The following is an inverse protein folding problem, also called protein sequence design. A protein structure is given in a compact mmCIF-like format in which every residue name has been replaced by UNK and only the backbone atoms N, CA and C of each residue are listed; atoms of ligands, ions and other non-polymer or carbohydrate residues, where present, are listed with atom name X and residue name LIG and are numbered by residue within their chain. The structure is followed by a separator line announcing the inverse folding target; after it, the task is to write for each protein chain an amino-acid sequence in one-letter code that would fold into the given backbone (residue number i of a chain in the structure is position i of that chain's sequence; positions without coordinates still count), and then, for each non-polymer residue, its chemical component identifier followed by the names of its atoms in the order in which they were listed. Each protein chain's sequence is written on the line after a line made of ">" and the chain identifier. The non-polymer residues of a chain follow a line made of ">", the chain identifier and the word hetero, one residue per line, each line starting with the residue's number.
data_IF_552097570642
#
_entry.id   IF_552097570642
#
_cell.length_a   1.000
_cell.length_b   1.000
_cell.length_c   1.000
_cell.angle_alpha   90.00
_cell.angle_beta   90.00
_cell.angle_gamma   90.00
#
_symmetry.space_group_name_H-M   'P 1'
#
loop_
_entity.id
_entity.type
_entity.pdbx_description
1 polymer ?
#
# COMPACT_ATOMS: atom_id res chain seq x y z
N UNK A 1 -45.85 16.46 -22.93
CA UNK A 1 -44.79 17.58 -22.46
C UNK A 1 -43.37 17.35 -22.84
N UNK A 2 -42.67 17.80 -23.97
CA UNK A 2 -41.70 17.55 -24.36
C UNK A 2 -40.47 18.51 -23.40
N UNK A 3 -39.54 17.72 -23.18
CA UNK A 3 -38.21 18.51 -22.65
C UNK A 3 -37.78 18.37 -20.90
N UNK A 4 -38.82 17.88 -20.08
CA UNK A 4 -38.53 17.86 -18.82
C UNK A 4 -37.92 16.34 -18.52
N UNK A 5 -36.58 16.32 -17.86
CA UNK A 5 -35.88 14.76 -17.28
C UNK A 5 -37.16 13.94 -16.71
N UNK A 6 -37.27 12.82 -16.54
CA UNK A 6 -38.42 12.26 -15.61
C UNK A 6 -37.62 12.19 -14.04
N UNK A 7 -38.85 12.75 -13.19
CA UNK A 7 -38.41 12.68 -11.75
C UNK A 7 -37.46 11.22 -11.53
N UNK A 8 -37.80 9.91 -11.67
CA UNK A 8 -37.17 8.95 -12.02
C UNK A 8 -35.40 9.08 -12.25
N UNK A 9 -35.34 9.71 -13.19
CA UNK A 9 -33.77 9.94 -13.83
C UNK A 9 -33.37 11.23 -12.50
N UNK A 10 -33.82 11.96 -12.17
CA UNK A 10 -33.47 12.74 -11.40
C UNK A 10 -32.73 12.10 -9.76
N UNK A 11 -34.40 11.77 -9.25
CA UNK A 11 -33.71 10.23 -7.80
C UNK A 11 -32.40 9.34 -8.53
N UNK A 12 -32.68 8.58 -9.57
CA UNK A 12 -31.26 7.98 -9.76
C UNK A 12 -29.92 8.86 -9.49
N UNK A 13 -29.56 10.09 -10.27
CA UNK A 13 -28.57 10.45 -10.91
C UNK A 13 -28.24 11.39 -9.02
N UNK A 14 -29.40 11.32 -8.30
CA UNK A 14 -28.94 12.05 -6.94
C UNK A 14 -28.61 11.23 -6.17
N UNK A 15 -29.14 10.12 -6.12
CA UNK A 15 -28.07 8.67 -5.49
C UNK A 15 -26.72 8.12 -6.15
N UNK A 16 -26.63 8.14 -7.61
CA UNK A 16 -25.85 7.89 -7.64
C UNK A 16 -24.76 9.12 -7.58
N UNK A 17 -24.76 10.48 -7.04
CA UNK A 17 -24.37 11.31 -6.87
C UNK A 17 -23.65 11.13 -5.04
N UNK A 18 -24.70 10.83 -4.52
CA UNK A 18 -24.59 10.19 -3.00
C UNK A 18 -23.14 9.18 -2.89
N UNK A 19 -23.30 8.09 -3.75
CA UNK A 19 -22.61 7.19 -3.77
C UNK A 19 -20.95 7.65 -4.62
N UNK A 20 -20.95 8.66 -5.12
CA UNK A 20 -19.88 9.12 -5.70
C UNK A 20 -18.89 9.93 -4.34
N UNK A 21 -20.06 10.83 -3.57
CA UNK A 21 -19.26 11.89 -2.94
C UNK A 21 -19.03 10.91 -1.48
N UNK A 22 -19.47 9.40 -1.09
CA UNK A 22 -19.56 8.91 0.11
C UNK A 22 -18.26 7.81 -0.24
N UNK A 23 -18.11 7.48 -1.74
CA UNK A 23 -16.95 6.68 -1.46
C UNK A 23 -14.99 7.04 -0.72
N UNK A 24 -15.08 8.20 -0.96
CA UNK A 24 -14.13 8.45 -0.14
C UNK A 24 -14.32 8.86 1.05
N UNK A 25 -15.20 9.03 1.78
CA UNK A 25 -15.98 10.04 2.80
C UNK A 25 -16.50 8.96 4.39
N UNK A 26 -17.36 8.35 3.51
CA UNK A 26 -18.53 7.43 4.78
C UNK A 26 -18.70 5.95 3.98
N UNK A 27 -18.97 5.06 4.46
CA UNK A 27 -19.16 3.77 4.03
C UNK A 27 -21.11 3.84 4.42
N UNK A 28 -21.34 4.36 5.81
CA UNK A 28 -22.53 4.77 5.45
C UNK A 28 -23.59 5.20 4.49
N UNK A 29 -22.77 6.70 4.30
CA UNK A 29 -23.52 7.03 2.91
C UNK A 29 -23.49 6.71 1.57
N UNK A 30 -22.53 5.52 1.53
CA UNK A 30 -22.58 4.84 0.26
C UNK A 30 -23.79 3.70 0.26
N UNK A 31 -23.98 3.36 1.21
CA UNK A 31 -25.26 2.53 1.63
C UNK A 31 -26.69 3.35 1.88
N UNK A 32 -26.25 4.42 1.59
CA UNK A 32 -27.89 5.12 1.74
C UNK A 32 -27.69 5.51 0.08
N UNK A 33 -26.45 5.59 -0.48
CA UNK A 33 -26.94 5.73 -1.96
C UNK A 33 -26.95 5.08 -2.71
N UNK A 34 -26.76 3.82 -2.45
CA UNK A 34 -27.14 2.26 -3.08
C UNK A 34 -28.60 2.04 -2.84
N UNK A 35 -29.52 2.33 -1.10
CA UNK A 35 -30.85 1.93 -1.05
C UNK A 35 -31.21 3.06 -1.86
N UNK A 36 -31.05 4.51 -1.86
CA UNK A 36 -31.73 5.05 -2.66
C UNK A 36 -31.79 5.19 -4.61
N UNK A 37 -30.88 4.80 -4.85
CA UNK A 37 -30.83 3.87 -6.43
C UNK A 37 -32.01 2.77 -6.27
N UNK A 38 -31.74 1.99 -5.14
CA UNK A 38 -32.58 0.72 -5.60
C UNK A 38 -34.28 1.14 -5.06
N UNK A 39 -34.69 2.16 -4.81
CA UNK A 39 -35.94 2.90 -4.29
C UNK A 39 -36.45 3.34 -5.21
N UNK A 40 -35.49 4.43 -6.29
CA UNK A 40 -35.66 4.93 -7.52
C UNK A 40 -35.84 4.08 -8.45
N UNK A 41 -35.01 3.13 -8.30
CA UNK A 41 -35.07 2.00 -9.37
C UNK A 41 -36.65 1.22 -9.42
N UNK A 42 -37.13 0.49 -7.98
CA UNK A 42 -38.35 0.15 -8.05
C UNK A 42 -39.32 0.84 -8.46
N UNK A 43 -39.40 2.18 -7.92
CA UNK A 43 -40.68 3.30 -8.02
C UNK A 43 -40.89 3.28 -9.55
N UNK A 44 -39.70 3.47 -10.32
CA UNK A 44 -39.71 3.32 -11.11
C UNK A 44 -40.60 2.47 -12.10
N UNK A 45 -39.79 1.36 -11.63
CA UNK A 45 -40.17 -0.38 -12.65
C UNK A 45 -41.52 -0.77 -12.39
N UNK A 46 -42.24 0.04 -11.11
CA UNK A 46 -43.43 -0.51 -10.58
C UNK A 46 -44.75 0.65 -11.37
N UNK A 47 -43.86 1.87 -11.92
CA UNK A 47 -44.98 3.21 -12.52
C UNK A 47 -45.29 2.90 -13.70
N UNK A 48 -43.93 2.26 -14.08
CA UNK A 48 -43.92 2.09 -15.97
C UNK A 48 -44.26 0.31 -16.06
N UNK A 49 -44.82 -0.29 -14.88
CA UNK A 49 -45.44 -1.97 -15.02
C UNK A 49 -44.83 -2.90 -16.05
N UNK A 50 -43.42 -2.24 -15.86
CA UNK A 50 -41.81 -3.35 -16.79
C UNK A 50 -41.33 -4.25 -15.75
N UNK A 51 -41.84 -4.17 -14.38
CA UNK A 51 -40.34 -4.23 -13.13
C UNK A 51 -40.16 -6.26 -13.47
N UNK A 52 -41.45 -6.54 -13.57
CA UNK A 52 -40.70 -8.29 -14.07
C UNK A 52 -39.67 -8.37 -15.33
N UNK A 53 -39.83 -7.25 -16.38
CA UNK A 53 -39.06 -7.50 -17.74
C UNK A 53 -37.66 -6.81 -17.38
N UNK A 54 -37.69 -5.60 -16.36
CA UNK A 54 -36.24 -5.24 -15.98
C UNK A 54 -35.53 -6.50 -15.23
N UNK A 55 -36.38 -6.73 -14.32
CA UNK A 55 -35.97 -7.83 -13.56
C UNK A 55 -35.32 -8.72 -14.29
N UNK A 56 -36.00 -10.01 -15.34
CA UNK A 56 -35.48 -10.87 -16.57
C UNK A 56 -34.23 -10.18 -17.02
N UNK A 57 -34.04 -9.12 -17.34
CA UNK A 57 -33.17 -8.44 -18.22
C UNK A 57 -32.13 -8.36 -17.39
N UNK A 58 -32.25 -7.85 -15.97
CA UNK A 58 -31.12 -8.14 -14.96
C UNK A 58 -29.95 -9.29 -15.02
N UNK A 59 -30.95 -11.02 -15.35
CA UNK A 59 -30.62 -12.24 -15.49
C UNK A 59 -29.77 -12.18 -16.19
N UNK A 60 -29.77 -11.60 -17.48
CA UNK A 60 -29.49 -12.20 -18.70
C UNK A 60 -28.21 -11.32 -19.66
N UNK A 61 -27.86 -9.68 -19.06
CA UNK A 61 -27.16 -9.09 -19.09
C UNK A 61 -25.78 -9.25 -19.22
N UNK A 62 -24.68 -9.53 -19.97
CA UNK A 62 -23.33 -10.18 -19.23
C UNK A 62 -22.79 -9.49 -18.61
N UNK A 63 -22.79 -8.13 -18.72
CA UNK A 63 -21.90 -7.70 -17.12
C UNK A 63 -22.97 -8.04 -15.45
N UNK A 64 -24.28 -8.18 -15.22
CA UNK A 64 -24.96 -8.88 -14.21
C UNK A 64 -24.24 -10.05 -14.26
N UNK A 65 -24.34 -11.04 -15.30
CA UNK A 65 -24.17 -12.41 -15.24
C UNK A 65 -22.70 -12.79 -14.47
N UNK A 66 -21.75 -11.76 -14.65
CA UNK A 66 -20.38 -12.08 -14.52
C UNK A 66 -20.58 -11.54 -12.39
N UNK A 67 -21.40 -10.21 -12.07
CA UNK A 67 -21.24 -10.64 -10.62
C UNK A 67 -22.50 -11.51 -10.26
N UNK A 68 -23.22 -12.13 -10.56
CA UNK A 68 -24.11 -13.41 -10.38
C UNK A 68 -23.26 -14.45 -10.45
N UNK A 69 -22.07 -14.77 -11.36
CA UNK A 69 -21.18 -15.88 -11.19
C UNK A 69 -20.14 -15.31 -10.28
N UNK A 70 -19.89 -14.07 -9.65
CA UNK A 70 -18.74 -14.24 -8.44
C UNK A 70 -19.31 -14.27 -7.50
N UNK A 71 -20.94 -14.12 -7.17
CA UNK A 71 -21.96 -14.40 -5.98
C UNK A 71 -22.65 -15.84 -5.90
N UNK A 72 -22.59 -16.46 -7.24
CA UNK A 72 -22.71 -17.76 -6.97
C UNK A 72 -21.39 -18.94 -7.19
N UNK A 73 -20.43 -18.04 -7.03
CA UNK A 73 -19.16 -18.92 -6.31
C UNK A 73 -19.12 -18.79 -5.27
N UNK A 74 -19.06 -18.00 -4.37
CA UNK A 74 -19.22 -18.03 -3.17
C UNK A 74 -20.16 -18.68 -2.50
N UNK A 75 -21.53 -18.76 -2.73
CA UNK A 75 -22.63 -19.62 -2.43
C UNK A 75 -22.56 -20.74 -2.88
N UNK A 76 -21.76 -21.13 -3.98
CA UNK A 76 -21.49 -23.03 -4.02
C UNK A 76 -20.46 -23.02 -2.77
N UNK A 77 -19.24 -22.37 -3.00
CA UNK A 77 -18.17 -22.48 -1.74
C UNK A 77 -18.73 -22.79 -0.44
N UNK A 78 -20.07 -22.36 0.12
CA UNK A 78 -20.54 -22.24 1.25
C UNK A 78 -20.85 -24.06 1.38
N UNK A 79 -20.86 -25.01 0.44
CA UNK A 79 -21.22 -25.99 0.79
C UNK A 79 -20.07 -26.79 0.85
N UNK A 80 -19.06 -26.52 1.26
CA UNK A 80 -17.65 -27.34 2.10
C UNK A 80 -17.08 -26.63 3.16
N UNK A 81 -18.01 -25.31 3.43
CA UNK A 81 -17.69 -24.19 4.54
C UNK A 81 -17.66 -24.93 6.01
N UNK A 82 -16.32 -24.61 7.12
CA UNK A 82 -16.36 -25.07 8.26
C UNK A 82 -17.75 -23.21 8.92
N UNK A 83 -17.00 -22.73 8.34
CA UNK A 83 -17.17 -21.07 9.37
C UNK A 83 -18.12 -21.14 8.45
N UNK A 84 -19.92 -21.37 8.92
CA UNK A 84 -20.87 -20.91 8.19
C UNK A 84 -21.34 -19.53 8.30
N UNK A 85 -21.08 -19.10 9.63
CA UNK A 85 -21.22 -17.82 10.39
C UNK A 85 -20.33 -16.34 9.17
N UNK A 86 -19.39 -16.64 9.14
CA UNK A 86 -18.82 -15.75 8.56
C UNK A 86 -18.80 -16.52 6.61
N UNK A 87 -18.72 -17.11 6.53
CA UNK A 87 -19.10 -17.73 4.86
C UNK A 87 -20.75 -16.72 4.37
N UNK A 88 -21.37 -17.04 5.52
CA UNK A 88 -22.94 -15.88 5.08
C UNK A 88 -22.47 -14.69 5.35
N UNK A 89 -21.74 -14.18 6.08
CA UNK A 89 -21.55 -12.78 5.86
C UNK A 89 -20.86 -12.33 5.06
N UNK A 90 -19.78 -12.81 4.16
CA UNK A 90 -19.09 -12.62 3.07
C UNK A 90 -20.31 -12.53 1.77
N UNK A 91 -20.99 -13.45 1.64
CA UNK A 91 -22.04 -13.52 1.20
C UNK A 91 -23.18 -12.01 0.78
N UNK A 92 -23.60 -12.06 1.96
CA UNK A 92 -23.91 -10.29 2.47
C UNK A 92 -23.59 -9.67 1.72
N UNK A 93 -21.92 -9.00 2.41
CA UNK A 93 -21.76 -7.98 2.47
C UNK A 93 -21.05 -8.32 0.15
N UNK A 94 -21.62 -9.42 -0.38
CA UNK A 94 -21.55 -9.06 -1.80
C UNK A 94 -22.37 -8.74 -2.68
N UNK A 95 -23.97 -9.03 -1.46
CA UNK A 95 -25.41 -9.03 -2.57
C UNK A 95 -24.95 -6.95 -2.73
N UNK A 96 -24.67 -6.07 -2.43
CA UNK A 96 -24.79 -4.67 -2.88
C UNK A 96 -24.10 -5.05 -3.76
N UNK A 97 -23.11 -5.53 -4.63
CA UNK A 97 -22.87 -5.22 -5.93
C UNK A 97 -23.51 -6.11 -6.71
N UNK A 98 -24.42 -7.17 -7.05
CA UNK A 98 -25.24 -7.52 -7.38
C UNK A 98 -26.38 -6.54 -7.74
N UNK A 99 -26.76 -6.11 -6.38
CA UNK A 99 -27.64 -5.12 -6.49
C UNK A 99 -27.59 -3.66 -7.58
N UNK A 100 -26.22 -3.14 -7.80
CA UNK A 100 -25.63 -2.09 -8.40
C UNK A 100 -25.61 -2.80 -9.91
N UNK A 101 -25.41 -3.87 -9.87
CA UNK A 101 -25.31 -4.23 -10.91
C UNK A 101 -26.50 -4.67 -12.15
N UNK A 102 -27.47 -5.06 -11.76
CA UNK A 102 -28.83 -4.95 -11.99
C UNK A 102 -29.50 -3.60 -12.63
N UNK A 103 -29.50 -2.74 -11.22
CA UNK A 103 -29.67 -1.48 -11.22
C UNK A 103 -29.07 -0.34 -12.87
N UNK A 104 -27.95 -0.39 -12.52
CA UNK A 104 -27.16 -0.25 -13.72
C UNK A 104 -26.81 -0.70 -14.75
N UNK A 105 -27.67 -2.10 -15.08
CA UNK A 105 -27.35 -2.59 -16.41
C UNK A 105 -29.07 -2.00 -17.02
N UNK A 106 -29.73 -2.07 -16.30
CA UNK A 106 -31.31 -1.99 -16.39
C UNK A 106 -31.86 -0.92 -16.81
N UNK A 107 -31.27 0.28 -16.16
CA UNK A 107 -31.46 1.81 -16.13
C UNK A 107 -30.72 2.49 -17.54
N UNK A 108 -31.36 3.18 -17.73
CA UNK A 108 -31.35 4.22 -18.78
C UNK A 108 -29.72 4.37 -18.91
N UNK A 109 -28.99 4.59 -19.98
CA UNK A 109 -27.74 4.63 -19.82
C UNK A 109 -27.36 6.05 -19.52
N UNK A 110 -26.19 6.11 -18.99
CA UNK A 110 -25.47 7.54 -18.62
C UNK A 110 -25.30 8.55 -19.74
N UNK A 111 -26.07 9.82 -20.00
CA UNK A 111 -25.27 10.76 -20.84
C UNK A 111 -23.69 11.04 -20.74
N UNK A 112 -23.01 11.93 -21.93
CA UNK A 112 -21.71 12.31 -21.55
C UNK A 112 -21.70 13.19 -20.59
N UNK A 113 -22.71 13.77 -20.64
CA UNK A 113 -22.58 15.19 -18.97
C UNK A 113 -23.05 14.97 -17.56
N UNK A 114 -24.23 13.95 -18.00
CA UNK A 114 -24.11 13.30 -16.65
C UNK A 114 -23.26 12.25 -15.92
N UNK A 115 -22.62 11.41 -16.96
CA UNK A 115 -21.20 10.73 -16.12
C UNK A 115 -19.96 11.72 -15.96
N UNK A 116 -19.97 12.70 -16.49
CA UNK A 116 -18.71 14.17 -16.21
C UNK A 116 -19.40 14.84 -15.11
N UNK A 117 -20.55 14.80 -14.78
CA UNK A 117 -20.62 15.30 -13.11
C UNK A 117 -20.96 13.97 -12.13
N UNK A 118 -20.89 12.94 -12.05
CA UNK A 118 -20.81 12.15 -11.11
C UNK A 118 -19.11 11.81 -11.27
N UNK A 119 -18.56 11.61 -11.80
CA UNK A 119 -17.10 11.73 -12.06
C UNK A 119 -16.49 12.75 -11.01
N UNK A 120 -16.74 13.98 -11.69
CA UNK A 120 -16.26 15.21 -11.12
C UNK A 120 -16.59 15.46 -9.47
N UNK A 121 -17.94 15.01 -9.32
CA UNK A 121 -18.53 14.86 -8.10
C UNK A 121 -17.70 13.99 -7.05
N UNK A 122 -17.21 13.00 -7.34
CA UNK A 122 -16.57 11.90 -6.82
C UNK A 122 -14.89 12.30 -6.60
N UNK A 123 -14.42 12.93 -7.72
CA UNK A 123 -12.96 13.29 -7.90
C UNK A 123 -13.03 14.46 -7.08
N UNK A 124 -13.91 15.34 -6.38
CA UNK A 124 -13.72 16.62 -5.62
C UNK A 124 -14.16 16.24 -4.67
N UNK A 125 -14.70 15.40 -4.31
CA UNK A 125 -15.16 14.85 -3.07
C UNK A 125 -13.86 14.10 -2.45
N UNK A 126 -13.22 13.38 -3.31
CA UNK A 126 -11.84 12.55 -2.78
C UNK A 126 -10.68 13.59 -2.39
N UNK A 127 -10.65 14.25 -3.18
CA UNK A 127 -9.95 16.10 -2.71
C UNK A 127 -10.27 16.67 -1.09
N UNK A 128 -11.43 17.04 -0.91
CA UNK A 128 -11.95 17.91 0.15
C UNK A 128 -11.73 16.74 1.19
N UNK A 129 -12.66 15.35 1.13
CA UNK A 129 -12.95 14.66 2.58
C UNK A 129 -10.85 14.25 2.92
N UNK A 130 -10.24 14.13 1.98
CA UNK A 130 -8.43 13.58 1.82
C UNK A 130 -8.08 14.68 2.68
N UNK A 131 -8.35 16.07 2.12
CA UNK A 131 -8.05 17.48 3.00
C UNK A 131 -8.75 17.51 4.61
N UNK A 132 -9.52 16.76 4.32
CA UNK A 132 -10.30 16.98 5.94
C UNK A 132 -9.79 16.52 6.78
N UNK A 133 -9.50 14.96 6.10
CA UNK A 133 -8.93 13.78 7.35
C UNK A 133 -7.70 14.16 7.27
N UNK A 134 -6.92 14.58 6.47
CA UNK A 134 -5.37 15.53 7.15
C UNK A 134 -5.39 16.46 7.66
N UNK A 135 -6.19 17.53 7.79
CA UNK A 135 -6.37 18.18 8.95
C UNK A 135 -6.51 17.71 10.18
N UNK A 136 -7.69 16.88 10.47
CA UNK A 136 -7.79 16.37 11.80
C UNK A 136 -6.99 15.48 11.92
N UNK A 137 -6.25 15.23 11.14
CA UNK A 137 -5.07 14.07 12.10
C UNK A 137 -3.48 14.58 12.40
N UNK A 138 -3.17 15.97 11.52
CA UNK A 138 -2.02 16.78 11.63
C UNK A 138 -1.48 17.01 13.12
N UNK A 139 -2.09 17.17 13.98
CA UNK A 139 -2.08 17.54 15.23
C UNK A 139 -1.16 15.87 16.03
N UNK A 140 -2.12 14.95 16.01
CA UNK A 140 -2.36 13.83 16.49
C UNK A 140 -1.74 12.69 16.01
N UNK A 141 -0.77 12.64 14.97
CA UNK A 141 -0.48 11.46 14.86
C UNK A 141 1.41 11.86 14.58
N UNK A 142 1.73 10.56 16.01
CA UNK A 142 3.22 10.77 15.87
C UNK A 142 3.90 10.40 14.55
N UNK A 143 5.53 10.97 14.22
CA UNK A 143 6.03 10.25 12.97
C UNK A 143 6.36 9.09 12.81
N UNK A 144 6.26 8.87 11.31
CA UNK A 144 5.46 7.24 11.07
C UNK A 144 4.44 6.53 11.01
N UNK A 145 3.32 7.08 11.75
CA UNK A 145 2.03 6.59 11.78
C UNK A 145 1.11 7.30 10.70
N UNK A 146 1.77 6.87 9.37
CA UNK A 146 0.92 7.59 8.35
C UNK A 146 -0.49 6.74 7.76
N UNK A 147 -0.46 5.44 8.32
CA UNK A 147 -1.84 4.64 8.47
C UNK A 147 -3.14 5.18 8.83
N UNK A 148 -2.75 6.35 9.86
CA UNK A 148 -4.34 7.00 11.13
C UNK A 148 -4.45 8.50 10.21
N UNK A 149 -3.90 8.91 9.31
CA UNK A 149 -4.16 9.85 8.26
C UNK A 149 -5.49 10.09 7.64
N UNK A 150 -6.10 8.68 7.24
CA UNK A 150 -7.11 8.47 6.57
C UNK A 150 -7.77 7.68 7.14
N UNK A 151 -8.80 9.12 8.46
CA UNK A 151 -10.04 8.71 9.32
C UNK A 151 -11.38 7.84 8.39
N UNK A 152 -11.54 8.26 7.42
CA UNK A 152 -12.98 8.04 7.15
C UNK A 152 -12.79 6.12 6.07
N UNK A 153 -11.62 6.12 5.61
CA UNK A 153 -11.85 4.88 4.97
C UNK A 153 -10.32 4.53 4.73
N UNK A 154 -9.87 3.26 4.45
CA UNK A 154 -8.17 2.82 4.48
C UNK A 154 -7.47 3.59 4.05
N UNK A 155 -6.50 3.89 4.78
CA UNK A 155 -5.23 4.40 2.95
C UNK A 155 -5.01 4.02 2.30
N UNK A 156 -5.18 2.76 1.86
CA UNK A 156 -4.99 1.98 0.93
C UNK A 156 -5.79 2.37 -0.13
N UNK A 157 -7.03 2.27 0.43
CA UNK A 157 -8.41 2.63 -0.57
C UNK A 157 -8.42 3.81 -1.22
N UNK A 158 -8.42 4.50 -0.45
CA UNK A 158 -8.26 6.19 -0.39
C UNK A 158 -6.97 6.52 -1.58
N UNK A 159 -5.74 6.18 -1.28
CA UNK A 159 -4.95 6.29 -2.56
C UNK A 159 -5.03 5.76 -4.11
N UNK A 160 -5.89 4.73 -3.70
CA UNK A 160 -6.06 4.39 -5.25
C UNK A 160 -7.50 5.38 -6.17
N UNK A 161 -8.42 6.27 -4.83
CA UNK A 161 -9.28 6.90 -5.33
C UNK A 161 -8.94 7.85 -5.86
N UNK A 162 -7.57 8.20 -4.92
CA UNK A 162 -6.80 9.80 -5.29
C UNK A 162 -6.36 9.74 -6.79
N UNK A 163 -5.57 8.71 -7.21
CA UNK A 163 -5.39 7.87 -8.38
C UNK A 163 -6.09 8.19 -9.08
N UNK A 164 -7.42 7.83 -9.11
CA UNK A 164 -8.38 8.27 -9.92
C UNK A 164 -9.32 9.27 -9.81
N UNK A 165 -8.90 9.76 -8.84
CA UNK A 165 -9.35 11.71 -9.12
C UNK A 165 -8.38 12.64 -9.74
N UNK A 166 -7.16 11.93 -9.66
CA UNK A 166 -6.29 13.16 -10.76
C UNK A 166 -6.39 12.51 -12.40
N UNK A 167 -6.68 11.21 -12.30
CA UNK A 167 -6.96 11.22 -14.24
C UNK A 167 -8.16 11.48 -14.24
N UNK A 168 -9.62 11.61 -13.81
CA UNK A 168 -10.75 12.28 -13.78
C UNK A 168 -10.79 13.69 -13.98
N UNK A 169 -9.51 14.54 -13.26
CA UNK A 169 -9.30 16.13 -13.16
C UNK A 169 -8.56 16.30 -14.67
N UNK A 170 -7.76 15.63 -15.09
CA UNK A 170 -6.93 15.67 -16.52
C UNK A 170 -7.69 15.12 -17.19
N UNK A 171 -8.37 14.20 -17.48
CA UNK A 171 -9.33 13.57 -18.57
C UNK A 171 -10.77 15.01 -18.68
N UNK A 172 -11.28 15.60 -17.80
CA UNK A 172 -12.28 16.47 -18.27
C UNK A 172 -11.74 17.96 -17.61
N UNK A 173 -11.21 18.10 -18.49
CA UNK A 173 -10.44 19.47 -18.41
C UNK A 173 -11.18 20.66 -19.15
N UNK A 174 -11.43 21.38 -18.18
CA UNK A 174 -12.08 22.80 -18.54
C UNK A 174 -11.79 23.54 -19.43
N UNK A 175 -12.45 24.62 -19.89
CA UNK A 175 -11.99 25.94 -20.78
C UNK A 175 -11.55 27.04 -20.24
N UNK A 176 -12.33 27.30 -18.77
CA UNK A 176 -12.09 28.55 -18.00
C UNK A 176 -11.11 28.57 -17.61
N UNK A 177 -10.03 29.05 -17.40
CA UNK A 177 -8.81 29.48 -16.75
C UNK A 177 -9.16 28.90 -15.16
N UNK A 178 -10.09 29.69 -14.46
CA UNK A 178 -10.19 29.26 -12.83
C UNK A 178 -10.58 27.99 -12.60
N UNK A 179 -11.40 27.73 -13.57
CA UNK A 179 -11.44 25.82 -13.41
C UNK A 179 -10.53 25.27 -13.82
N UNK A 180 -9.39 25.02 -14.47
CA UNK A 180 -8.43 24.67 -14.72
C UNK A 180 -7.20 24.71 -13.32
N UNK A 181 -7.08 26.26 -12.89
CA UNK A 181 -6.26 26.31 -11.80
C UNK A 181 -6.95 25.78 -10.58
N UNK A 182 -8.22 25.45 -11.04
CA UNK A 182 -8.84 24.48 -9.59
C UNK A 182 -8.47 23.12 -10.07
N UNK A 183 -8.85 23.01 -11.03
CA UNK A 183 -8.26 21.25 -11.18
C UNK A 183 -6.84 21.17 -10.98
N UNK A 184 -5.69 21.76 -11.32
CA UNK A 184 -4.04 21.74 -11.12
C UNK A 184 -4.21 22.15 -9.33
N UNK A 185 -4.80 22.63 -9.50
CA UNK A 185 -4.99 22.61 -7.49
C UNK A 185 -5.39 20.97 -6.83
N UNK A 186 -6.61 20.86 -7.52
CA UNK A 186 -6.86 19.63 -7.12
C UNK A 186 -5.96 17.96 -7.42
N UNK A 187 -5.14 17.99 -8.30
CA UNK A 187 -4.16 17.03 -8.85
C UNK A 187 -3.39 17.61 -7.97
N UNK A 188 -2.30 18.75 -7.60
CA UNK A 188 -1.26 18.84 -6.64
C UNK A 188 -1.83 18.54 -4.66
N UNK A 189 -3.05 18.83 -4.37
CA UNK A 189 -3.27 18.40 -3.20
C UNK A 189 -3.15 16.80 -3.29
N UNK A 190 -3.84 16.08 -4.78
CA UNK A 190 -3.92 14.59 -4.75
C UNK A 190 -2.28 14.08 -4.47
N UNK A 191 -1.55 14.53 -5.62
CA UNK A 191 -0.12 14.19 -5.45
C UNK A 191 0.91 14.41 -4.06
N UNK A 192 0.34 15.67 -3.45
CA UNK A 192 0.87 15.73 -1.84
C UNK A 192 0.07 14.76 -1.06
N UNK A 193 -0.80 14.10 -0.94
CA UNK A 193 -1.19 13.50 -0.05
C UNK A 193 -1.11 11.87 -0.25
N UNK A 194 -1.25 11.61 -1.86
CA UNK A 194 -0.33 10.36 -2.15
C UNK A 194 0.85 10.32 -1.46
N UNK A 195 1.53 11.06 -1.31
CA UNK A 195 3.20 11.30 -1.30
C UNK A 195 3.08 11.21 0.78
N UNK A 196 2.53 11.71 1.20
CA UNK A 196 1.86 12.05 2.81
C UNK A 196 1.62 10.36 3.41
N UNK A 197 0.96 9.76 2.59
CA UNK A 197 0.24 8.54 2.77
C UNK A 197 1.39 7.32 2.80
N UNK A 198 2.70 7.33 2.12
CA UNK A 198 3.50 6.96 1.73
C UNK A 198 3.19 5.75 0.40
N UNK A 199 1.84 6.10 -0.24
CA UNK A 199 1.32 4.73 -0.74
C UNK A 199 2.37 4.78 -2.42
N UNK A 200 2.94 3.50 -2.01
CA UNK A 200 3.97 3.06 -3.01
C UNK A 200 3.41 2.35 -4.24
N UNK A 201 1.82 1.79 -3.60
CA UNK A 201 0.88 1.25 -4.73
C UNK A 201 0.17 2.47 -5.79
N UNK A 202 -0.42 3.74 -5.21
CA UNK A 202 -0.53 4.54 -5.91
C UNK A 202 0.42 5.17 -7.14
N UNK A 203 1.71 5.43 -6.86
CA UNK A 203 2.74 5.85 -7.28
C UNK A 203 2.90 4.98 -8.46
N UNK A 204 3.00 3.89 -8.16
CA UNK A 204 3.54 3.08 -9.30
C UNK A 204 2.08 2.81 -10.26
N UNK A 205 0.78 3.09 -9.81
CA UNK A 205 -0.41 2.98 -10.75
C UNK A 205 -0.88 4.24 -11.62
N UNK A 206 -0.45 5.21 -10.96
CA UNK A 206 -0.05 6.67 -11.72
C UNK A 206 1.31 6.43 -12.84
N UNK A 207 1.99 5.80 -12.53
CA UNK A 207 3.23 5.48 -13.44
C UNK A 207 2.87 4.73 -14.78
N UNK A 208 2.29 3.62 -13.94
CA UNK A 208 1.51 2.96 -15.45
C UNK A 208 0.40 3.53 -16.24
N UNK A 209 -0.37 4.37 -15.52
CA UNK A 209 -1.34 5.03 -16.19
C UNK A 209 -1.20 6.59 -16.86
N UNK A 210 -0.03 6.91 -16.43
CA UNK A 210 0.77 7.92 -17.07
C UNK A 210 1.44 7.33 -18.69
N UNK A 211 2.37 6.13 -18.00
CA UNK A 211 3.24 5.33 -19.26
C UNK A 211 1.89 4.97 -20.45
N UNK A 212 0.69 3.97 -19.91
CA UNK A 212 -0.22 3.43 -21.04
C UNK A 212 -0.78 5.26 -21.61
N UNK A 213 -1.07 6.14 -21.31
CA UNK A 213 -1.45 7.38 -21.70
C UNK A 213 0.20 8.03 -23.10
N UNK A 214 0.55 8.08 -22.48
CA UNK A 214 1.38 8.44 -23.12
C UNK A 214 1.87 7.12 -24.70
N UNK A 215 2.06 5.81 -24.06
CA UNK A 215 2.38 4.91 -24.95
C UNK A 215 0.90 4.92 -26.32
N UNK A 216 -0.33 5.24 -25.81
CA UNK A 216 -1.69 5.64 -26.63
C UNK A 216 -1.71 6.58 -27.79
N UNK A 217 -1.16 7.79 -27.10
CA UNK A 217 -0.86 9.32 -27.52
C UNK A 217 0.57 9.08 -28.92
N UNK A 218 1.49 8.59 -28.48
CA UNK A 218 2.40 8.69 -29.21
C UNK A 218 2.35 7.43 -30.19
N UNK A 219 1.55 6.22 -30.19
CA UNK A 219 1.15 5.46 -31.25
C UNK A 219 0.91 5.84 -32.58
N UNK A 220 0.47 7.14 -32.53
CA UNK A 220 -0.22 7.42 -33.68
C UNK A 220 0.65 8.55 -34.68
N UNK A 221 1.62 8.60 -33.51
CA UNK A 221 2.84 9.73 -34.37
C UNK A 221 4.09 8.56 -35.05
N UNK A 222 4.55 9.13 -36.30
CA UNK A 222 5.43 8.06 -36.95
C UNK A 222 6.67 8.85 -36.74
N UNK A 223 7.78 8.15 -37.24
CA UNK A 223 9.60 8.65 -36.85
C UNK A 223 10.27 8.33 -35.33
N UNK A 224 11.51 8.72 -35.38
CA UNK A 224 12.13 8.32 -33.90
C UNK A 224 11.35 8.91 -32.84
N UNK A 225 11.16 9.96 -32.55
CA UNK A 225 10.16 10.71 -31.69
C UNK A 225 9.51 9.89 -30.64
N UNK A 226 8.43 8.77 -31.15
CA UNK A 226 8.07 7.88 -30.31
C UNK A 226 8.74 7.37 -29.82
N UNK A 227 10.01 6.78 -29.83
CA UNK A 227 11.15 5.85 -29.14
C UNK A 227 12.08 6.90 -27.94
N UNK A 228 11.86 8.05 -28.36
CA UNK A 228 12.46 8.66 -27.21
C UNK A 228 11.70 9.31 -26.09
N UNK A 229 10.49 9.29 -26.46
CA UNK A 229 9.33 9.58 -25.35
C UNK A 229 9.50 8.51 -24.80
N UNK A 230 9.13 7.21 -25.27
CA UNK A 230 8.96 6.10 -24.48
C UNK A 230 10.07 5.42 -23.70
N UNK A 231 11.10 5.76 -24.30
CA UNK A 231 12.81 5.67 -23.55
C UNK A 231 12.64 6.69 -22.62
N UNK A 232 12.36 7.77 -22.04
CA UNK A 232 11.89 8.65 -21.24
C UNK A 232 11.02 8.35 -19.95
N UNK A 233 10.16 7.46 -20.63
CA UNK A 233 9.20 6.89 -19.49
C UNK A 233 10.13 5.52 -18.74
N UNK A 234 11.32 4.46 -19.37
CA UNK A 234 11.54 4.05 -19.26
C UNK A 234 12.99 4.10 -18.69
N UNK A 235 13.50 5.24 -18.41
CA UNK A 235 14.35 6.25 -17.63
C UNK A 235 14.40 5.91 -16.10
N UNK A 236 13.00 6.43 -15.24
CA UNK A 236 12.83 6.30 -14.30
C UNK A 236 13.23 4.96 -13.43
N UNK A 237 12.22 4.06 -14.22
CA UNK A 237 12.11 2.91 -13.62
C UNK A 237 13.96 2.04 -13.68
N UNK A 238 14.60 2.57 -14.96
CA UNK A 238 16.06 2.03 -15.28
C UNK A 238 16.73 2.57 -13.66
N UNK A 239 16.81 4.02 -14.11
CA UNK A 239 17.70 4.53 -12.24
C UNK A 239 17.05 3.96 -11.53
N UNK A 240 15.75 3.63 -11.16
CA UNK A 240 15.56 3.13 -9.56
C UNK A 240 16.21 1.55 -9.35
N UNK A 241 15.78 0.85 -10.58
CA UNK A 241 16.90 -0.32 -10.27
C UNK A 241 18.31 -0.26 -10.13
N UNK A 242 19.11 0.83 -11.01
CA UNK A 242 20.34 0.78 -10.50
C UNK A 242 20.72 1.08 -9.12
N UNK A 243 19.72 2.35 -8.70
CA UNK A 243 19.81 1.99 -7.04
C UNK A 243 19.47 1.23 -6.44
N UNK A 244 18.73 0.32 -6.69
CA UNK A 244 18.91 -0.94 -5.81
C UNK A 244 19.69 -1.79 -5.72
N UNK A 245 20.23 -1.65 -7.20
CA UNK A 245 21.12 -2.57 -7.63
C UNK A 245 22.77 -2.25 -6.73
N UNK A 246 23.05 -0.80 -6.63
CA UNK A 246 23.86 -0.31 -5.80
C UNK A 246 23.80 -0.55 -4.32
N UNK A 247 22.44 -0.20 -3.74
CA UNK A 247 22.09 -0.17 -2.21
C UNK A 247 22.49 -1.94 -2.32
N UNK A 248 22.20 -2.66 -3.19
CA UNK A 248 22.50 -4.37 -2.99
C UNK A 248 24.01 -4.57 -2.36
N UNK A 249 24.71 -4.21 -3.53
CA UNK A 249 26.11 -3.93 -3.60
C UNK A 249 26.78 -3.30 -2.19
N UNK A 250 26.29 -2.07 -2.13
CA UNK A 250 27.28 -1.42 -0.87
C UNK A 250 26.82 -2.20 0.48
N UNK A 251 25.61 -3.04 0.56
CA UNK A 251 25.59 -3.91 1.75
C UNK A 251 26.75 -5.12 1.38
N UNK A 252 27.43 -5.70 0.60
CA UNK A 252 28.11 -7.21 0.27
C UNK A 252 29.16 -7.03 0.42
N UNK A 253 30.11 -6.11 1.13
CA UNK A 253 31.49 -5.99 1.44
C UNK A 253 31.56 -6.21 2.89
N UNK A 254 32.40 -7.62 2.94
CA UNK A 254 33.26 -8.43 4.11
C UNK A 254 34.55 -7.92 3.84
N UNK A 255 34.63 -7.29 5.38
CA UNK A 255 36.00 -6.88 5.83
C UNK A 255 36.63 -8.10 6.38
N UNK A 256 37.81 -8.46 6.64
CA UNK A 256 39.30 -9.15 6.57
C UNK A 256 39.18 -9.10 8.04
N UNK A 257 38.58 -9.86 8.93
CA UNK A 257 39.13 -9.83 9.98
C UNK A 257 40.63 -10.87 11.33
N UNK A 258 40.80 -10.17 12.23
CA UNK A 258 41.72 -10.43 12.40
C UNK A 258 41.31 -11.19 14.18
N UNK A 259 41.16 -12.43 13.93
CA UNK A 259 40.49 -12.73 15.63
C UNK A 259 41.54 -12.25 16.45
N UNK A 260 41.29 -11.95 18.14
CA UNK A 260 42.37 -11.70 19.43
C UNK A 260 42.62 -10.33 18.85
N UNK A 261 42.14 -9.60 18.57
CA UNK A 261 43.04 -8.29 18.54
C UNK A 261 42.49 -7.62 20.13
N UNK A 262 43.55 -6.73 20.46
CA UNK A 262 43.38 -5.61 21.54
C UNK A 262 43.08 -4.55 20.53
N UNK A 263 42.01 -3.21 21.30
CA UNK A 263 42.41 -1.87 21.17
C UNK A 263 43.25 -1.30 21.71
N UNK A 264 43.43 -0.21 21.38
CA UNK A 264 44.20 1.27 21.80
C UNK A 264 44.26 1.03 23.46
N UNK A 265 43.10 1.08 24.00
CA UNK A 265 42.62 1.40 25.25
C UNK A 265 42.83 -0.28 25.95
N UNK A 266 43.21 -1.26 25.60
CA UNK A 266 43.72 -2.63 26.12
C UNK A 266 42.39 -3.59 26.44
N UNK A 267 41.42 -2.98 25.89
CA UNK A 267 40.30 -4.02 25.97
C UNK A 267 40.07 -5.02 24.91
N UNK A 268 39.85 -6.52 24.92
CA UNK A 268 39.83 -7.45 24.06
C UNK A 268 38.12 -6.73 23.25
N UNK A 269 38.95 -6.56 21.89
CA UNK A 269 37.76 -7.01 20.60
C UNK A 269 36.48 -8.01 20.76
N UNK A 270 35.24 -7.84 21.44
CA UNK A 270 34.02 -8.44 20.90
C UNK A 270 33.87 -8.30 19.05
N UNK A 271 33.84 -10.01 19.01
CA UNK A 271 33.16 -9.72 17.72
C UNK A 271 32.04 -11.25 17.29
N UNK A 272 30.97 -10.31 16.56
CA UNK A 272 29.99 -11.63 16.59
C UNK A 272 30.10 -11.82 14.92
N UNK A 273 30.55 -13.01 14.47
CA UNK A 273 31.08 -13.55 13.00
C UNK A 273 29.80 -14.04 12.36
N UNK A 274 28.27 -14.11 13.07
CA UNK A 274 27.51 -14.68 12.73
C UNK A 274 26.43 -13.49 12.80
N UNK A 275 26.60 -12.52 12.60
CA UNK A 275 26.04 -10.87 12.68
C UNK A 275 25.75 -11.01 11.49
N UNK A 276 24.38 -10.55 10.55
CA UNK A 276 24.31 -10.52 9.02
C UNK A 276 24.39 -9.02 9.04
N UNK A 277 24.37 -8.23 10.01
CA UNK A 277 24.30 -6.67 9.89
C UNK A 277 25.33 -5.67 9.13
N UNK A 278 25.23 -4.95 8.41
CA UNK A 278 26.22 -4.37 7.49
C UNK A 278 25.94 -2.77 7.27
N UNK A 279 26.76 -1.90 7.84
CA UNK A 279 25.99 -0.13 6.95
C UNK A 279 27.53 -0.07 5.87
N UNK A 280 26.94 0.65 5.09
CA UNK A 280 28.00 0.95 4.45
C UNK A 280 28.69 -0.15 3.88
N UNK A 281 28.52 -1.63 3.47
CA UNK A 281 29.91 -2.52 3.41
C UNK A 281 30.82 -2.87 4.75
N UNK A 282 30.25 -2.54 6.10
CA UNK A 282 31.32 -2.61 6.98
C UNK A 282 30.25 -3.60 8.05
N UNK A 283 30.63 -4.72 8.70
CA UNK A 283 29.98 -5.41 9.52
C UNK A 283 29.79 -4.31 10.76
N UNK A 284 28.79 -4.88 11.46
CA UNK A 284 28.25 -3.98 12.66
C UNK A 284 29.01 -4.23 13.88
N UNK A 285 28.64 -5.74 14.05
CA UNK A 285 29.00 -6.10 15.42
C UNK A 285 30.85 -6.59 14.98
N UNK A 286 31.53 -6.44 14.58
CA UNK A 286 33.04 -6.48 14.09
C UNK A 286 33.39 -5.40 15.17
N UNK A 287 34.75 -5.51 15.49
CA UNK A 287 36.01 -4.76 16.63
C UNK A 287 34.90 -3.58 17.47
N UNK A 288 34.09 -4.44 18.42
CA UNK A 288 33.69 -3.60 19.04
C UNK A 288 34.02 -3.57 20.20
N UNK A 289 34.58 -2.68 21.38
CA UNK A 289 34.95 -2.81 23.01
C UNK A 289 34.03 -2.06 23.90
N UNK A 290 32.74 -2.63 24.61
CA UNK A 290 31.70 -2.17 24.55
C UNK A 290 32.27 -0.98 26.14
N UNK A 291 32.99 -1.67 27.08
CA UNK A 291 33.79 -0.57 27.99
C UNK A 291 34.11 0.67 27.98
N UNK A 292 34.95 0.21 26.62
CA UNK A 292 35.70 1.86 26.40
C UNK A 292 35.03 2.53 25.88
N UNK A 293 34.03 2.26 24.37
CA UNK A 293 32.73 2.57 23.88
C UNK A 293 32.35 3.29 25.19
N UNK A 294 31.25 2.88 25.62
CA UNK A 294 30.60 3.14 26.87
C UNK A 294 31.63 4.44 27.52
N UNK A 295 32.44 4.47 28.35
CA UNK A 295 33.11 5.56 28.52
C UNK A 295 33.27 6.94 27.71
N UNK A 296 33.96 6.50 26.68
CA UNK A 296 34.25 7.28 25.52
C UNK A 296 33.14 8.25 25.28
N UNK A 297 31.78 7.59 25.05
CA UNK A 297 30.31 8.07 24.57
C UNK A 297 30.23 8.69 25.70
N UNK A 298 30.07 8.01 27.25
CA UNK A 298 29.53 9.34 28.36
C UNK A 298 30.66 10.36 28.40
N UNK A 299 31.94 10.28 28.22
CA UNK A 299 32.59 11.51 28.15
C UNK A 299 32.37 12.45 27.38
N UNK A 300 31.82 12.35 26.29
CA UNK A 300 31.70 13.12 25.23
C UNK A 300 30.20 13.89 24.98
N UNK A 301 29.50 13.26 25.72
CA UNK A 301 28.19 13.71 25.58
C UNK A 301 27.41 13.78 26.88
N UNK A 302 28.29 13.40 28.03
CA UNK A 302 27.68 13.27 29.37
C UNK A 302 26.62 12.36 29.86
N UNK A 303 26.36 11.11 28.82
CA UNK A 303 24.99 10.71 28.50
C UNK A 303 25.35 9.25 28.76
N UNK A 304 24.60 8.31 29.14
CA UNK A 304 24.33 6.69 29.31
C UNK A 304 24.06 6.64 28.15
N UNK A 305 24.96 5.27 27.69
CA UNK A 305 24.63 4.34 26.56
C UNK A 305 23.81 3.32 26.15
N UNK A 306 23.17 3.35 27.45
CA UNK A 306 22.02 2.40 28.18
C UNK A 306 20.68 2.72 27.56
N UNK A 307 20.57 4.19 26.87
CA UNK A 307 19.47 5.07 26.99
C UNK A 307 18.48 4.82 25.79
N UNK A 308 18.33 5.44 25.13
CA UNK A 308 17.55 5.41 23.78
C UNK A 308 17.73 6.86 23.21
N UNK A 309 17.24 6.76 22.08
CA UNK A 309 17.44 7.98 20.66
C UNK A 309 16.40 8.50 21.09
N UNK A 310 16.32 9.30 20.02
CA UNK A 310 15.38 10.60 20.09
C UNK A 310 14.24 9.94 19.32
N UNK A 311 14.17 8.66 18.48
CA UNK A 311 13.38 8.01 17.93
C UNK A 311 12.48 6.70 18.65
N UNK A 312 13.30 6.52 19.67
CA UNK A 312 12.87 5.54 20.76
C UNK A 312 13.91 4.25 20.89
N UNK A 313 15.06 3.92 19.78
CA UNK A 313 15.71 2.83 19.43
C UNK A 313 16.80 2.80 20.40
N UNK A 314 17.19 1.92 20.69
CA UNK A 314 18.39 1.74 21.80
C UNK A 314 19.69 2.39 21.37
N UNK A 315 20.07 3.37 21.91
CA UNK A 315 20.97 4.16 21.66
C UNK A 315 22.45 3.38 21.07
N UNK A 316 22.84 2.51 21.90
CA UNK A 316 24.32 1.18 21.73
C UNK A 316 24.13 0.92 19.86
N UNK A 317 22.87 0.45 19.86
CA UNK A 317 22.60 0.13 18.57
C UNK A 317 22.78 1.00 17.30
N UNK A 318 22.00 2.24 17.76
CA UNK A 318 22.25 3.20 16.84
C UNK A 318 23.62 3.87 16.63
N UNK A 319 24.53 4.09 17.77
CA UNK A 319 25.84 3.99 17.79
C UNK A 319 26.84 3.04 17.12
N UNK A 320 27.06 1.89 17.28
CA UNK A 320 28.02 0.83 16.73
C UNK A 320 27.23 0.89 14.90
N UNK A 321 26.11 1.22 14.34
CA UNK A 321 25.79 1.12 13.68
C UNK A 321 26.30 2.44 12.60
N UNK A 322 26.52 3.35 13.23
CA UNK A 322 26.72 4.46 12.78
C UNK A 322 28.13 4.94 12.61
N UNK A 323 29.05 4.32 13.81
CA UNK A 323 30.38 3.99 13.48
C UNK A 323 30.66 3.02 12.37
N UNK A 324 30.33 1.72 12.53
CA UNK A 324 30.40 1.02 11.11
C UNK A 324 30.41 2.08 9.69
N UNK A 325 29.43 2.56 9.52
CA UNK A 325 29.13 3.05 8.13
C UNK A 325 30.05 4.07 7.83
N UNK A 326 31.00 4.97 9.06
CA UNK A 326 32.21 5.55 8.84
C UNK A 326 33.09 4.67 8.61
N UNK A 327 33.05 3.21 8.98
CA UNK A 327 34.05 2.18 8.67
C UNK A 327 35.49 2.95 9.91
N UNK A 328 34.60 2.84 11.06
CA UNK A 328 35.34 3.05 12.28
C UNK A 328 35.24 1.81 13.44
N UNK A 329 36.62 1.65 14.17
CA UNK A 329 36.43 0.58 15.03
C UNK A 329 35.62 1.06 16.68
N UNK A 330 34.97 0.24 16.70
CA UNK A 330 34.19 0.67 18.20
C UNK A 330 34.64 0.70 18.91
N UNK A 331 35.39 1.60 19.17
CA UNK A 331 36.04 1.76 20.87
C UNK A 331 36.43 3.39 20.77
N UNK A 332 37.38 3.69 21.87
CA UNK A 332 37.37 4.77 22.32
C UNK A 332 38.15 5.31 21.02
N UNK A 333 39.24 5.13 20.61
CA UNK A 333 40.00 6.18 19.32
C UNK A 333 38.91 6.09 18.43
N UNK A 334 38.09 5.05 17.86
CA UNK A 334 37.19 5.31 16.75
C UNK A 334 35.93 6.59 17.41
N UNK A 335 35.79 6.64 18.60
CA UNK A 335 34.52 7.57 19.26
C UNK A 335 35.79 8.94 19.55
N UNK A 336 37.23 9.26 19.24
CA UNK A 336 37.60 10.26 19.05
C UNK A 336 37.59 10.91 17.79
N UNK A 337 37.73 9.82 16.85
CA UNK A 337 37.53 10.44 15.69
C UNK A 337 36.17 11.24 15.03
N UNK A 338 35.17 10.99 15.80
CA UNK A 338 33.67 11.54 15.78
C UNK A 338 33.35 12.76 15.63
N UNK A 339 32.85 13.51 14.98
CA UNK A 339 33.03 15.35 15.07
C UNK A 339 31.43 15.05 16.06
N UNK A 340 31.15 16.61 16.43
CA UNK A 340 30.42 17.10 17.30
C UNK A 340 28.81 16.47 16.65
N UNK A 341 29.13 16.67 15.39
CA UNK A 341 27.47 16.22 14.41
C UNK A 341 27.22 15.24 14.53
N UNK A 342 28.15 14.49 14.34
CA UNK A 342 28.45 12.56 13.89
C UNK A 342 27.52 12.15 15.86
N UNK A 343 28.06 12.95 16.61
CA UNK A 343 27.14 12.35 17.93
C UNK A 343 25.02 13.04 18.32
N UNK A 344 25.45 14.03 17.57
CA UNK A 344 24.06 14.91 17.52
C UNK A 344 23.39 13.77 16.67
N UNK A 345 23.96 13.39 15.43
CA UNK A 345 22.82 12.27 14.47
C UNK A 345 22.76 11.22 14.77
N UNK A 346 23.49 10.58 16.12
CA UNK A 346 23.29 9.35 16.37
C UNK A 346 22.12 9.56 17.56
N UNK A 347 22.01 10.64 18.10
CA UNK A 347 20.91 10.98 19.44
C UNK A 347 19.75 11.26 18.39
N UNK A 348 19.77 11.37 17.15
CA UNK A 348 18.66 12.41 16.32
C UNK A 348 18.32 10.36 15.84
N UNK A 349 18.66 9.07 16.23
CA UNK A 349 18.27 7.79 15.34
C UNK A 349 19.37 8.20 14.19
N UNK A 350 19.87 8.54 13.29
CA UNK A 350 20.70 7.97 12.58
C UNK A 350 21.67 7.03 12.30
N UNK A 351 21.61 6.04 11.54
CA UNK A 351 23.07 5.23 11.58
C UNK A 351 23.51 4.76 11.06
N UNK A 352 23.16 5.79 9.75
CA UNK A 352 24.26 5.94 8.50
C UNK A 352 25.11 6.95 8.29
N UNK A 353 25.87 7.34 8.35
CA UNK A 353 26.48 8.94 7.77
C UNK A 353 25.95 9.44 6.71
N UNK A 354 25.65 8.97 5.86
CA UNK A 354 25.30 9.22 4.59
C UNK A 354 23.40 9.79 4.65
N UNK A 355 23.07 8.98 5.46
CA UNK A 355 21.14 9.30 5.66
C UNK A 355 21.26 10.38 5.35
N UNK A 356 21.89 12.30 5.56
CA UNK A 356 21.31 12.68 5.52
C UNK A 356 21.30 13.47 3.94
N UNK A 357 22.97 12.98 3.61
CA UNK A 357 23.10 13.24 2.19
C UNK A 357 22.53 12.37 0.77
N UNK A 358 21.57 11.31 1.26
CA UNK A 358 21.09 10.37 0.49
C UNK A 358 19.38 11.18 0.22
N UNK A 359 19.90 11.41 -1.16
CA UNK A 359 18.36 11.96 -1.54
C UNK A 359 16.57 11.03 -0.78
N UNK A 360 15.57 11.47 -0.38
CA UNK A 360 14.42 10.68 0.39
C UNK A 360 14.37 9.42 -0.98
N UNK A 361 14.28 9.24 -1.96
CA UNK A 361 13.95 7.74 -2.80
C UNK A 361 15.10 6.99 -2.28
N UNK A 362 16.27 7.41 -2.58
CA UNK A 362 17.46 6.97 -1.88
C UNK A 362 17.58 5.93 -0.51
N UNK A 363 16.95 6.68 0.84
CA UNK A 363 16.94 6.38 1.90
C UNK A 363 15.60 5.11 1.85
N UNK A 364 14.62 5.53 1.39
CA UNK A 364 13.56 4.54 0.79
C UNK A 364 13.96 3.19 0.75
N UNK A 365 14.71 3.13 -0.55
CA UNK A 365 15.65 2.10 -1.28
C UNK A 365 16.47 1.49 -0.39
N UNK A 366 17.44 1.85 0.28
CA UNK A 366 18.28 1.54 1.26
C UNK A 366 17.38 0.79 2.74
N UNK A 367 16.43 1.55 3.36
CA UNK A 367 15.53 0.91 4.56
C UNK A 367 14.88 -0.05 3.55
N UNK A 368 14.22 -0.46 2.53
CA UNK A 368 13.74 -1.41 1.83
C UNK A 368 14.87 -2.76 2.01
N UNK A 369 15.53 -2.35 1.36
CA UNK A 369 16.84 -3.44 1.00
C UNK A 369 17.20 -4.09 2.67
N UNK A 370 17.26 -3.08 3.72
CA UNK A 370 17.57 -3.72 4.66
C UNK A 370 16.57 -4.15 5.12
N UNK A 371 15.42 -4.27 5.47
CA UNK A 371 14.03 -4.68 5.43
C UNK A 371 14.08 -6.24 5.15
N UNK A 372 14.64 -6.41 3.70
CA UNK A 372 14.63 -7.73 3.26
C UNK A 372 15.71 -8.41 3.34
N UNK A 373 17.15 -7.96 3.37
CA UNK A 373 18.18 -8.58 4.22
C UNK A 373 17.88 -9.48 5.70
N UNK A 374 17.08 -8.34 6.93
CA UNK A 374 16.77 -8.86 8.04
C UNK A 374 16.23 -9.66 7.94
N UNK A 375 14.99 -10.21 6.88
CA UNK A 375 13.61 -11.21 6.89
C UNK A 375 14.41 -12.62 6.31
N UNK A 376 15.47 -12.17 5.21
CA UNK A 376 16.50 -13.32 4.70
C UNK A 376 17.02 -14.02 5.95
N UNK A 377 17.71 -13.08 6.90
CA UNK A 377 18.25 -13.95 8.14
C UNK A 377 18.05 -14.37 9.43
N UNK A 378 16.68 -13.37 9.68
CA UNK A 378 15.99 -13.28 10.98
C UNK A 378 15.02 -14.17 10.88
N UNK A 379 14.24 -14.38 9.64
CA UNK A 379 12.59 -14.89 9.50
C UNK A 379 11.87 -13.89 10.23
N UNK A 380 12.41 -12.73 10.91
CA UNK A 380 11.36 -11.93 11.25
C UNK A 380 10.62 -11.23 10.27
N UNK A 381 9.34 -11.38 10.51
CA UNK A 381 8.13 -11.14 9.48
C UNK A 381 7.86 -9.78 10.04
N UNK A 382 7.43 -9.13 11.21
CA UNK A 382 6.97 -8.34 11.84
C UNK A 382 7.59 -6.79 11.38
N UNK A 383 8.53 -6.64 11.27
CA UNK A 383 9.09 -5.16 10.76
C UNK A 383 9.36 -4.67 9.77
N UNK A 384 8.59 -5.55 8.79
CA UNK A 384 8.49 -4.53 7.62
C UNK A 384 7.32 -5.08 6.79
N UNK A 385 6.62 -4.01 6.18
CA UNK A 385 5.28 -4.26 5.13
C UNK A 385 5.16 -5.06 4.27
N UNK A 386 7.55 -5.14 3.85
CA UNK A 386 6.95 -5.80 1.97
C UNK A 386 7.71 -7.19 2.69
N UNK A 387 8.25 -7.50 3.95
CA UNK A 387 8.36 -8.73 4.29
C UNK A 387 7.06 -9.56 4.53
N UNK A 388 5.69 -9.33 5.11
CA UNK A 388 4.53 -10.03 5.36
C UNK A 388 4.42 -9.75 4.50
N UNK A 389 4.17 -8.90 3.66
CA UNK A 389 3.48 -9.48 2.27
C UNK A 389 4.11 -10.61 1.00
N UNK A 390 5.20 -10.87 1.39
CA UNK A 390 5.86 -11.95 1.05
C UNK A 390 5.60 -13.19 1.56
N UNK A 391 5.51 -13.36 2.88
CA UNK A 391 5.26 -14.29 3.73
C UNK A 391 3.63 -14.65 3.85
N UNK A 392 2.48 -13.34 3.51
CA UNK A 392 1.23 -14.13 2.86
C UNK A 392 1.38 -14.71 1.44
N UNK A 393 1.93 -14.20 0.79
CA UNK A 393 2.47 -14.64 -0.35
C UNK A 393 2.63 -16.21 -0.30
N UNK A 394 3.50 -16.65 0.28
CA UNK A 394 4.32 -17.87 0.48
C UNK A 394 3.13 -18.59 0.86
N UNK A 395 2.39 -18.10 2.36
CA UNK A 395 1.68 -18.90 2.57
C UNK A 395 0.37 -19.64 1.90
N UNK A 396 -0.29 -18.21 1.38
CA UNK A 396 -1.28 -18.67 0.63
C UNK A 396 -1.03 -19.32 -0.97
N UNK A 397 0.13 -19.52 -1.53
CA UNK A 397 0.45 -20.71 -2.67
C UNK A 397 0.55 -21.41 -2.18
N UNK A 398 1.00 -21.90 -0.67
CA UNK A 398 1.59 -23.39 -0.05
C UNK A 398 -0.26 -23.89 -0.05
N UNK A 399 -1.10 -23.10 0.69
CA UNK A 399 -2.29 -23.03 0.76
C UNK A 399 -3.12 -23.75 -0.52
N UNK A 400 -3.13 -22.61 -1.92
CA UNK A 400 -3.67 -22.48 -3.06
C UNK A 400 -2.79 -24.65 -3.52
N UNK A 401 -1.81 -24.57 -3.37
CA UNK A 401 -1.16 -25.91 -4.02
C UNK A 401 -1.92 -27.57 -2.87
N UNK A 402 -2.00 -27.03 -1.22
CA UNK A 402 -2.76 -28.02 -1.03
C UNK A 402 -4.15 -28.23 -0.85
N UNK A 403 -5.04 -27.06 -1.77
CA UNK A 403 -6.41 -27.09 -1.69
C UNK A 403 -6.53 -26.54 -3.16
N UNK A 404 -5.45 -26.85 -4.33
CA UNK A 404 -5.65 -26.68 -5.37
C UNK A 404 -6.93 -27.03 -6.26
N UNK A 405 -7.64 -28.35 -6.45
CA UNK A 405 -8.81 -28.45 -6.83
C UNK A 405 -10.17 -27.74 -6.69
N UNK A 406 -10.83 -27.68 -5.18
CA UNK A 406 -11.74 -27.52 -4.66
C UNK A 406 -12.01 -26.12 -3.96
N UNK A 407 -10.54 -26.09 -3.35
CA UNK A 407 -10.24 -25.12 -2.11
C UNK A 407 -10.79 -25.29 -0.65
N UNK A 408 -10.82 -24.27 -0.14
CA UNK A 408 -11.08 -24.65 1.72
C UNK A 408 -12.50 -23.64 1.60
N UNK A 409 -13.31 -23.52 0.69
CA UNK A 409 -14.83 -22.62 1.02
C UNK A 409 -14.30 -21.29 1.31
N UNK A 410 -15.62 -20.59 1.39
CA UNK A 410 -16.11 -18.95 1.22
C UNK A 410 -15.70 -18.75 2.89
N UNK A 411 -15.99 -19.40 3.33
CA UNK A 411 -16.08 -19.18 4.61
C UNK A 411 -14.60 -19.18 5.52
N UNK A 412 -13.61 -20.19 5.07
CA UNK A 412 -12.52 -20.75 5.89
C UNK A 412 -11.17 -20.73 5.33
N UNK A 413 -11.15 -19.13 4.21
CA UNK A 413 -9.87 -18.67 4.13
C UNK A 413 -9.21 -18.44 5.15
N UNK A 414 -9.66 -17.42 6.03
CA UNK A 414 -8.93 -16.92 7.30
C UNK A 414 -8.50 -18.04 7.97
N UNK A 415 -9.42 -18.92 8.92
CA UNK A 415 -8.70 -20.12 9.44
C UNK A 415 -8.02 -20.91 8.32
N UNK A 416 -7.90 -21.37 7.31
CA UNK A 416 -6.80 -21.72 6.88
C UNK A 416 -5.63 -21.07 6.71
N UNK A 417 -5.14 -19.97 6.76
CA UNK A 417 -4.48 -18.96 6.73
C UNK A 417 -3.88 -19.76 8.28
N UNK A 418 -4.52 -19.00 9.15
CA UNK A 418 -4.27 -19.50 10.92
C UNK A 418 -3.63 -20.68 10.71
N UNK A 419 -4.35 -21.66 10.40
CA UNK A 419 -3.69 -22.81 10.59
C UNK A 419 -2.48 -23.20 9.77
N UNK A 420 -2.30 -22.80 8.46
CA UNK A 420 -1.03 -22.92 8.19
C UNK A 420 0.21 -22.13 8.47
N UNK A 421 -0.08 -20.86 8.92
CA UNK A 421 1.18 -19.77 9.54
C UNK A 421 1.42 -20.91 10.95
N UNK A 422 0.63 -21.35 11.96
CA UNK A 422 1.09 -22.81 12.95
C UNK A 422 1.90 -23.64 12.14
N UNK A 423 1.52 -24.29 10.84
CA UNK A 423 2.29 -25.81 10.46
C UNK A 423 3.61 -25.02 10.06
N UNK A 424 3.70 -23.87 9.45
CA UNK A 424 5.18 -23.30 8.82
C UNK A 424 5.63 -22.61 9.93
N UNK A 425 5.53 -22.55 11.02
CA UNK A 425 6.26 -22.00 12.32
C UNK A 425 6.09 -20.42 12.20
N UNK A 426 5.64 -19.90 11.34
CA UNK A 426 5.39 -18.45 10.77
C UNK A 426 5.28 -17.37 12.31
N UNK A 427 6.14 -16.30 12.38
CA UNK A 427 6.20 -15.41 13.66
C UNK A 427 5.62 -14.37 12.99
N UNK A 428 4.51 -14.19 12.13
CA UNK A 428 3.05 -13.46 11.57
C UNK A 428 1.93 -13.32 12.22
N UNK A 429 2.02 -15.00 13.29
CA UNK A 429 0.68 -15.36 14.43
C UNK A 429 0.27 -14.54 15.56
N UNK A 430 1.32 -14.17 15.86
CA UNK A 430 1.26 -13.24 17.22
C UNK A 430 0.70 -11.77 17.11
N UNK A 431 0.67 -11.03 15.91
CA UNK A 431 0.43 -9.44 16.19
C UNK A 431 -0.78 -9.32 14.56
N UNK A 432 -1.00 -10.28 14.11
CA UNK A 432 -1.49 -9.66 12.56
C UNK A 432 -2.74 -10.69 12.03
N UNK A 433 -2.30 -12.08 11.97
CA UNK A 433 -3.11 -12.65 11.40
C UNK A 433 -3.84 -12.46 10.00
N UNK A 434 -3.05 -11.83 9.23
CA UNK A 434 -3.87 -11.53 7.99
C UNK A 434 -3.77 -12.75 6.66
N UNK A 435 -5.16 -12.71 5.93
CA UNK A 435 -4.72 -13.44 4.79
C UNK A 435 -4.05 -12.71 3.51
N UNK A 436 -3.39 -13.24 2.64
CA UNK A 436 -3.21 -12.85 1.30
C UNK A 436 -3.97 -11.74 0.71
N UNK A 437 -3.56 -10.60 0.81
CA UNK A 437 -4.03 -9.51 0.48
C UNK A 437 -3.50 -9.19 -1.17
N UNK A 438 -4.13 -10.33 -1.83
CA UNK A 438 -3.96 -10.54 -2.99
C UNK A 438 -5.59 -11.31 -3.58
N UNK A 439 -6.17 -10.82 -4.52
CA UNK A 439 -7.64 -11.58 -4.75
C UNK A 439 -7.63 -12.54 -5.80
N UNK A 440 -6.95 -12.67 -6.05
CA UNK A 440 -6.71 -13.71 -7.27
C UNK A 440 -6.22 -14.93 -6.37
N UNK A 441 -5.08 -14.70 -5.42
CA UNK A 441 -4.50 -16.21 -4.66
C UNK A 441 -6.26 -16.46 -4.06
N UNK A 442 -6.69 -15.12 -3.07
CA UNK A 442 -7.55 -15.93 -2.50
C UNK A 442 -8.87 -16.51 -3.23
N UNK A 443 -9.01 -16.13 -3.84
CA UNK A 443 -10.15 -16.81 -5.07
C UNK A 443 -9.91 -18.16 -5.61
N UNK A 444 -8.39 -18.40 -5.49
CA UNK A 444 -7.83 -19.77 -5.63
C UNK A 444 -7.35 -20.80 -4.42
N UNK A 445 -7.94 -20.32 -2.98
CA UNK A 445 -7.41 -20.78 -2.04
C UNK A 445 -9.66 -21.04 -1.72
N UNK A 446 -10.13 -20.22 -1.71
CA UNK A 446 -11.27 -20.64 -1.42
C UNK A 446 -12.03 -21.57 -2.19
N UNK A 447 -11.87 -21.37 -4.13
CA UNK A 447 -12.91 -22.09 -4.51
C UNK A 447 -12.16 -23.04 -5.50
N UNK A 448 -10.33 -23.34 -4.75
CA UNK A 448 -9.76 -24.11 -6.14
C UNK A 448 -9.74 -23.65 -7.47
N UNK A 449 -8.53 -24.13 -8.45
CA UNK A 449 -8.52 -23.31 -9.82
C UNK A 449 -9.86 -23.88 -10.50
N UNK A 450 -10.87 -24.43 -10.70
CA UNK A 450 -12.21 -24.44 -11.15
C UNK A 450 -13.19 -23.23 -11.44
N UNK A 451 -12.96 -22.86 -9.78
CA UNK A 451 -13.54 -21.62 -9.26
C UNK A 451 -12.59 -20.33 -10.12
N UNK A 452 -11.22 -20.43 -9.30
CA UNK A 452 -10.51 -19.59 -10.42
C UNK A 452 -10.42 -19.20 -11.81
N UNK A 453 -10.82 -20.27 -12.52
CA UNK A 453 -11.09 -19.61 -14.20
C UNK A 453 -12.59 -19.69 -14.49
N UNK A 454 -13.32 -19.51 -13.67
CA UNK A 454 -14.94 -19.35 -13.86
C UNK A 454 -14.96 -17.95 -13.99
#
# INVERSE_FOLDING_TARGET
>A
MPGGRSLFRWLYLIGLGIIAVSLPTSYFGMSLGQFWVLGAWLLEGLQRRDLGHRFSMGFTTPAVLAFLGYLALHAIGLLWTENMGWGLDLCRILLPILLLGVVLSTSDPLSPKELRTILLLFAWSAVVGSLIGFLITSDAVAPGAYRDRSPFISHIRLGLMLVLAVVVLLHHWPRPWWKRAGHLLGVGVCLFLLRELGSLQGALLLFLLAWAAVWRTTRRSAGWSRWGVRLLLVMPVAVVLLQVRTAIIDQRHPQDFVPGRMSAGGELYWNDEDAWQVENGHPVWMEVAPVELARAWRARTGLPLNGRDARGEPLYGTLVRYMASKHLTKDSVGMLSMSDVDLQHVQQGFVNVDQDRRGPLRRRIDEVVYELDRFHHTGDVTSSSLAMRLEFWRTGLYLAQRHWVIGVGTGDTQLAFDRAYEELGSSVVTEWGYRGHQQYLTLWISFGVFGFLL
#
